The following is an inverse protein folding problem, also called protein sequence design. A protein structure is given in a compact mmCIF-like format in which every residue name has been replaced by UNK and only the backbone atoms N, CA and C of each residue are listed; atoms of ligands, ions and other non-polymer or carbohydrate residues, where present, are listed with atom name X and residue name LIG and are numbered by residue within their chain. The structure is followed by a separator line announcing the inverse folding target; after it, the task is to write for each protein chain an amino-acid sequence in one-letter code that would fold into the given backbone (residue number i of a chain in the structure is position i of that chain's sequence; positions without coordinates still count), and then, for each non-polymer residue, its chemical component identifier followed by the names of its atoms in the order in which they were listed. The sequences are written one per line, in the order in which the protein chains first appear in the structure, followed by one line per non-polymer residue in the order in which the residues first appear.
data_IF_664200086287
#
_entry.id   IF_664200086287
#
_cell.length_a   1.000
_cell.length_b   1.000
_cell.length_c   1.000
_cell.angle_alpha   90.00
_cell.angle_beta   90.00
_cell.angle_gamma   90.00
#
_symmetry.space_group_name_H-M   'P 1'
#
loop_
_entity.id
_entity.type
_entity.pdbx_description
1 polymer ?
#
# COMPACT_ATOMS: atom_id res chain seq x y z
N UNK A 1 0.79 -27.31 -1.44
CA UNK A 1 1.77 -25.96 -2.04
C UNK A 1 1.90 -24.56 -0.89
N UNK A 2 2.81 -24.40 -0.42
CA UNK A 2 3.26 -23.80 0.92
C UNK A 2 2.46 -22.14 0.92
N UNK A 3 1.88 -22.12 1.73
CA UNK A 3 0.95 -20.70 1.95
C UNK A 3 1.94 -19.48 1.50
N UNK A 4 3.40 -19.34 1.91
CA UNK A 4 4.01 -18.66 1.47
C UNK A 4 4.19 -18.38 -0.46
N UNK A 5 4.12 -19.08 -0.68
CA UNK A 5 4.08 -18.87 -2.38
C UNK A 5 3.44 -18.24 -2.91
N UNK A 6 1.84 -18.45 -2.16
CA UNK A 6 0.88 -17.72 -2.66
C UNK A 6 0.74 -16.18 -2.61
N UNK A 7 1.27 -15.93 -1.13
CA UNK A 7 1.55 -14.82 -0.26
C UNK A 7 2.12 -13.80 -0.91
N UNK A 8 3.61 -14.88 -1.48
CA UNK A 8 4.33 -13.88 -2.50
C UNK A 8 4.39 -13.09 -3.65
N UNK A 9 3.06 -14.19 -4.55
CA UNK A 9 2.73 -14.19 -5.77
C UNK A 9 1.35 -12.66 -5.50
N UNK A 10 0.87 -13.21 -4.43
CA UNK A 10 -0.45 -12.13 -4.17
C UNK A 10 0.02 -10.66 -4.59
N UNK A 11 1.12 -10.60 -3.33
CA UNK A 11 2.00 -9.06 -2.92
C UNK A 11 2.95 -9.11 -4.60
N UNK A 12 3.34 -9.85 -5.02
CA UNK A 12 3.90 -8.97 -6.36
C UNK A 12 2.95 -8.47 -7.47
N UNK A 13 1.79 -9.40 -7.57
CA UNK A 13 0.73 -8.76 -8.36
C UNK A 13 -0.26 -7.68 -7.61
N UNK A 14 -0.32 -7.30 -6.70
CA UNK A 14 -0.87 -6.11 -5.78
C UNK A 14 0.25 -4.75 -6.01
N UNK A 15 1.29 -5.19 -5.79
CA UNK A 15 2.21 -4.33 -6.37
C UNK A 15 2.16 -3.42 -7.19
N UNK A 16 2.52 -5.06 -8.40
CA UNK A 16 2.71 -4.14 -9.59
C UNK A 16 1.15 -3.41 -10.19
N UNK A 17 0.36 -4.16 -10.05
CA UNK A 17 -1.51 -3.46 -10.40
C UNK A 17 -0.92 -2.02 -9.38
N UNK A 18 -0.51 -1.43 -8.68
CA UNK A 18 -0.51 -0.40 -7.73
C UNK A 18 0.05 0.49 -8.45
N UNK A 19 1.74 -0.14 -8.93
CA UNK A 19 2.32 0.79 -9.07
C UNK A 19 2.66 1.60 -10.84
N UNK A 20 1.48 0.57 -11.60
CA UNK A 20 0.94 0.87 -13.09
C UNK A 20 -0.22 1.65 -12.75
N UNK A 21 -1.09 1.72 -11.57
CA UNK A 21 -2.38 2.44 -12.04
C UNK A 21 -1.68 4.24 -11.19
N UNK A 22 -0.75 4.30 -10.58
CA UNK A 22 -0.42 5.52 -9.80
C UNK A 22 0.58 5.97 -11.00
N UNK A 23 1.37 4.90 -11.78
CA UNK A 23 2.64 5.81 -12.53
C UNK A 23 2.19 6.27 -13.86
N UNK A 24 0.55 6.64 -14.11
CA UNK A 24 -0.28 6.90 -15.44
C UNK A 24 -0.56 7.92 -14.88
N UNK A 25 -0.66 8.57 -13.92
CA UNK A 25 -1.52 9.97 -13.45
C UNK A 25 -0.31 11.10 -13.45
N UNK A 26 -0.91 12.47 -13.83
CA UNK A 26 -0.22 13.39 -14.85
C UNK A 26 0.55 13.91 -13.38
N UNK A 27 0.12 14.36 -12.08
CA UNK A 27 0.41 15.04 -10.82
C UNK A 27 1.31 14.36 -10.30
N UNK A 28 1.83 12.93 -10.17
CA UNK A 28 2.87 12.50 -9.15
C UNK A 28 3.89 11.60 -9.76
N UNK A 29 5.07 11.90 -9.56
CA UNK A 29 6.26 11.27 -10.03
C UNK A 29 6.42 11.04 -11.37
N UNK A 30 6.01 12.00 -12.35
CA UNK A 30 6.03 12.26 -14.02
C UNK A 30 8.04 11.45 -14.19
N UNK A 31 7.81 10.24 -14.54
CA UNK A 31 8.92 9.83 -14.70
C UNK A 31 9.80 8.76 -14.67
N UNK A 32 9.35 8.29 -13.11
CA UNK A 32 9.53 6.97 -12.72
C UNK A 32 9.56 5.36 -13.76
N UNK A 33 10.51 4.90 -13.99
CA UNK A 33 10.45 3.83 -15.35
C UNK A 33 9.89 2.71 -14.11
N UNK A 34 8.39 2.28 -13.97
CA UNK A 34 8.44 1.09 -12.79
C UNK A 34 9.02 -0.49 -13.34
N UNK A 35 10.07 -0.24 -13.55
CA UNK A 35 10.54 -2.03 -13.66
C UNK A 35 9.57 -3.08 -12.82
N UNK A 36 9.03 -4.24 -13.30
CA UNK A 36 8.81 -5.14 -12.77
C UNK A 36 9.55 -6.10 -11.63
N UNK A 37 10.87 -5.99 -12.48
CA UNK A 37 11.93 -7.04 -11.84
C UNK A 37 12.74 -6.07 -10.37
N UNK A 38 12.68 -4.74 -10.93
CA UNK A 38 13.12 -3.99 -9.34
C UNK A 38 12.22 -3.81 -8.94
N UNK A 39 10.62 -3.91 -8.52
CA UNK A 39 10.13 -4.16 -8.25
C UNK A 39 9.94 -5.51 -7.34
N UNK A 40 10.01 -6.37 -8.04
CA UNK A 40 9.84 -8.35 -7.30
C UNK A 40 11.55 -8.20 -6.33
N UNK A 41 12.68 -7.28 -6.77
CA UNK A 41 13.65 -7.60 -6.00
C UNK A 41 13.34 -6.50 -4.54
N UNK A 42 12.64 -5.60 -4.78
CA UNK A 42 12.03 -4.28 -3.83
C UNK A 42 11.35 -5.21 -2.82
N UNK A 43 10.47 -5.99 -2.98
CA UNK A 43 9.57 -6.85 -2.64
C UNK A 43 9.97 -7.56 -1.70
N UNK A 44 10.50 -8.29 -2.31
CA UNK A 44 11.90 -9.97 -1.74
C UNK A 44 12.72 -9.28 -0.50
N UNK A 45 13.36 -8.21 -1.14
CA UNK A 45 14.46 -7.57 0.25
C UNK A 45 13.39 -7.21 1.34
N UNK A 46 12.37 -6.56 1.32
CA UNK A 46 11.55 -5.75 2.45
C UNK A 46 11.05 -6.96 2.89
N UNK A 47 10.81 -8.07 2.43
CA UNK A 47 9.90 -9.08 3.31
C UNK A 47 10.97 -9.82 3.91
N UNK A 48 12.32 -10.30 2.95
CA UNK A 48 13.31 -10.56 4.35
C UNK A 48 13.73 -9.91 5.02
N UNK A 49 13.82 -8.56 4.86
CA UNK A 49 14.49 -7.82 5.79
C UNK A 49 13.28 -7.47 7.06
N UNK A 50 12.02 -7.16 6.90
CA UNK A 50 10.70 -7.42 7.56
C UNK A 50 10.76 -8.85 8.54
N UNK A 51 10.63 -9.86 7.99
CA UNK A 51 10.93 -11.33 8.56
C UNK A 51 11.86 -11.00 9.26
N UNK A 52 13.18 -10.81 9.60
CA UNK A 52 14.61 -11.23 10.56
C UNK A 52 13.44 -9.93 11.85
N UNK A 53 12.48 -8.81 11.77
CA UNK A 53 12.16 -8.11 13.03
C UNK A 53 10.51 -8.44 13.18
N UNK A 54 10.25 -9.85 13.01
CA UNK A 54 8.60 -10.32 13.09
C UNK A 54 7.51 -9.71 12.35
N UNK A 55 7.84 -9.14 11.27
CA UNK A 55 7.02 -7.85 10.69
C UNK A 55 6.39 -9.07 9.54
N UNK A 56 4.99 -8.48 10.06
CA UNK A 56 4.13 -9.03 8.81
C UNK A 56 4.37 -9.10 7.22
N UNK A 57 4.20 -9.92 6.46
CA UNK A 57 4.38 -9.71 5.06
C UNK A 57 3.54 -7.90 4.35
N UNK A 58 4.64 -7.36 3.58
CA UNK A 58 4.31 -5.88 3.01
C UNK A 58 3.91 -6.60 1.62
N UNK A 59 3.30 -5.44 1.11
CA UNK A 59 3.28 -5.29 -0.14
C UNK A 59 2.37 -3.51 -0.50
N UNK A 60 2.77 -3.65 -2.20
CA UNK A 60 2.20 -2.48 -2.18
C UNK A 60 0.93 -1.58 -2.33
N UNK A 61 0.57 -0.73 -1.62
CA UNK A 61 -0.64 -0.23 -0.71
C UNK A 61 -0.94 1.34 -2.02
N UNK A 62 -2.15 0.34 -2.45
CA UNK A 62 -2.24 1.08 -3.58
C UNK A 62 -2.75 2.40 -2.74
N UNK A 63 -4.30 2.11 -1.76
CA UNK A 63 -5.07 3.35 -1.38
C UNK A 63 -3.81 4.65 -0.48
N UNK A 64 -2.56 3.68 -0.03
CA UNK A 64 -1.90 4.86 0.89
C UNK A 64 -0.87 5.50 -0.10
N UNK A 65 -0.60 4.81 -1.41
CA UNK A 65 0.13 5.80 -2.31
C UNK A 65 -0.91 6.39 -3.00
N UNK A 66 -1.94 6.39 -3.13
CA UNK A 66 -3.29 7.26 -3.62
C UNK A 66 -3.34 8.75 -3.40
N UNK A 67 -3.30 8.58 -1.68
CA UNK A 67 -3.44 9.53 -1.03
C UNK A 67 -2.09 10.53 -0.91
N UNK A 68 -1.10 9.99 -1.39
CA UNK A 68 0.64 10.29 -0.85
C UNK A 68 0.98 11.29 -2.37
N UNK A 69 -0.02 10.47 -2.87
CA UNK A 69 0.54 11.26 -4.45
C UNK A 69 -0.72 12.37 -4.72
N UNK A 70 -1.88 12.27 -4.28
CA UNK A 70 -3.03 13.50 -4.35
C UNK A 70 -2.62 14.52 -3.31
N UNK A 71 -1.79 14.62 -2.04
CA UNK A 71 -0.82 15.30 -1.15
C UNK A 71 0.08 16.19 -1.99
N UNK A 72 0.39 15.56 -3.13
CA UNK A 72 1.67 16.24 -4.05
C UNK A 72 2.51 15.94 -3.86
N UNK A 73 3.03 14.69 -3.63
CA UNK A 73 4.21 13.89 -3.23
C UNK A 73 5.08 13.52 -4.30
N UNK A 74 6.00 13.95 -4.61
CA UNK A 74 6.86 14.23 -6.12
C UNK A 74 7.96 13.18 -5.76
N UNK A 75 8.56 12.90 -4.51
CA UNK A 75 9.75 11.64 -4.55
C UNK A 75 9.40 10.71 -3.47
N UNK A 76 10.47 9.26 -4.17
CA UNK A 76 10.22 8.81 -2.83
C UNK A 76 10.41 9.17 -1.25
N UNK A 77 11.11 10.20 -1.59
CA UNK A 77 11.56 10.71 0.30
C UNK A 77 10.40 10.55 1.25
N UNK A 78 9.08 10.99 0.64
CA UNK A 78 8.02 11.25 1.35
C UNK A 78 7.36 9.73 2.03
N UNK A 79 7.83 9.18 1.52
CA UNK A 79 7.72 7.20 2.01
C UNK A 79 8.94 7.33 3.25
N UNK A 80 9.72 7.45 3.38
CA UNK A 80 11.21 7.62 4.14
C UNK A 80 10.68 8.88 5.42
N UNK A 81 10.06 9.75 5.52
CA UNK A 81 9.17 10.45 6.46
C UNK A 81 8.07 9.83 6.89
N UNK A 82 7.62 9.51 6.20
CA UNK A 82 6.50 8.64 6.63
C UNK A 82 7.22 7.46 7.68
N UNK A 83 7.76 6.55 7.64
CA UNK A 83 8.44 5.34 8.28
C UNK A 83 8.74 6.31 9.43
N UNK A 84 9.72 7.45 9.36
CA UNK A 84 10.50 8.10 10.20
C UNK A 84 9.23 8.56 11.39
N UNK A 85 8.18 9.18 11.14
CA UNK A 85 7.35 9.48 11.30
C UNK A 85 6.12 8.46 12.48
N UNK A 86 6.24 7.13 11.59
CA UNK A 86 5.35 6.23 12.12
C UNK A 86 6.27 5.80 13.39
N UNK A 87 7.37 5.56 13.35
CA UNK A 87 8.55 4.85 14.54
C UNK A 87 8.48 5.98 15.65
N UNK A 88 8.30 7.11 15.58
CA UNK A 88 8.61 8.29 16.37
C UNK A 88 6.95 8.16 16.85
N UNK A 89 6.03 7.84 16.15
CA UNK A 89 4.54 7.61 16.95
C UNK A 89 4.27 6.32 17.74
N UNK A 90 5.31 5.46 17.36
CA UNK A 90 5.01 3.87 17.97
C UNK A 90 5.93 4.22 19.27
N UNK A 91 6.88 4.80 19.27
CA UNK A 91 7.77 5.40 20.68
C UNK A 91 7.19 5.79 21.46
N UNK A 92 6.06 6.96 21.36
CA UNK A 92 5.37 7.89 22.16
C UNK A 92 4.18 7.84 22.35
N UNK A 93 3.13 7.22 21.23
CA UNK A 93 2.01 7.30 21.10
C UNK A 93 1.33 6.36 21.55
N UNK A 94 2.09 4.99 21.30
CA UNK A 94 1.75 3.74 21.73
C UNK A 94 1.28 3.27 22.94
N UNK A 95 1.54 3.83 24.05
CA UNK A 95 1.17 3.92 25.58
C UNK A 95 -0.79 4.65 25.50
N UNK A 96 -0.41 5.56 24.94
CA UNK A 96 -1.98 6.20 24.67
C UNK A 96 -2.68 5.32 23.99
N UNK A 97 -1.99 4.40 22.92
CA UNK A 97 -3.43 3.72 22.03
C UNK A 97 -3.85 2.58 22.85
N UNK A 98 -3.11 2.04 23.83
CA UNK A 98 -3.55 1.10 24.64
C UNK A 98 -5.43 0.81 25.00
N UNK A 99 -5.83 2.26 25.26
CA UNK A 99 -7.03 2.14 25.77
C UNK A 99 -8.05 2.41 24.36
N UNK A 100 -7.53 2.07 23.31
CA UNK A 100 -8.68 2.52 22.16
C UNK A 100 -9.41 1.20 21.55
N UNK A 101 -10.80 1.49 22.06
CA UNK A 101 -11.76 0.63 22.09
C UNK A 101 -11.11 -0.66 20.85
N UNK A 102 -11.60 -1.58 20.63
CA UNK A 102 -11.68 -2.13 19.73
C UNK A 102 -12.37 -1.86 18.43
N UNK A 103 -13.59 -1.77 18.91
CA UNK A 103 -15.25 -1.05 18.12
C UNK A 103 -14.68 0.20 17.24
N UNK A 104 -13.63 1.05 17.14
CA UNK A 104 -13.04 2.23 16.47
C UNK A 104 -12.51 1.64 15.48
N UNK A 105 -11.18 0.88 15.86
CA UNK A 105 -10.72 -0.33 14.84
C UNK A 105 -11.42 -1.11 13.40
N UNK A 106 -12.39 -1.56 14.33
CA UNK A 106 -13.25 -2.45 13.15
C UNK A 106 -13.97 -1.30 12.55
N UNK A 107 -14.52 -0.34 12.57
CA UNK A 107 -15.51 0.95 12.09
C UNK A 107 -14.44 1.46 10.66
N UNK A 108 -13.00 1.56 11.48
CA UNK A 108 -11.72 2.29 10.60
C UNK A 108 -11.68 1.10 9.28
N UNK A 109 -11.73 -0.23 9.50
CA UNK A 109 -11.93 -1.62 8.69
C UNK A 109 -12.87 -1.55 7.75
N UNK A 110 -14.12 -1.46 8.56
CA UNK A 110 -15.36 -1.12 7.33
C UNK A 110 -15.22 -0.13 6.85
N UNK A 111 -14.47 1.45 6.91
CA UNK A 111 -14.92 2.40 6.52
C UNK A 111 -14.04 2.06 4.81
N UNK A 112 -12.86 1.59 5.08
CA UNK A 112 -11.41 0.97 3.86
C UNK A 112 -12.13 0.48 3.29
N UNK A 113 -13.24 -1.05 3.97
CA UNK A 113 -13.79 -1.73 3.18
C UNK A 113 -14.61 -1.39 1.99
N UNK A 114 -15.81 -0.38 2.36
CA UNK A 114 -16.92 0.40 1.91
C UNK A 114 -16.08 1.38 0.25
N UNK A 115 -14.88 2.02 1.01
CA UNK A 115 -14.02 2.70 -0.41
C UNK A 115 -13.52 1.53 -1.09
N UNK A 116 -13.21 0.42 -0.80
CA UNK A 116 -12.89 -0.35 -1.94
C UNK A 116 -13.91 -0.59 -2.49
N UNK A 117 -15.37 -1.27 -2.27
CA UNK A 117 -16.81 -1.34 -3.09
C UNK A 117 -16.89 -0.14 -3.51
N UNK A 118 -16.75 1.02 -3.34
CA UNK A 118 -17.27 1.94 -4.08
C UNK A 118 -16.35 2.42 -5.34
N UNK A 119 -14.75 2.13 -5.53
CA UNK A 119 -14.03 2.14 -6.79
C UNK A 119 -14.72 0.87 -7.69
N UNK A 120 -15.18 0.09 -7.22
CA UNK A 120 -15.52 -1.19 -7.86
C UNK A 120 -16.27 -1.12 -9.21
N UNK A 121 -18.12 -0.37 -8.73
CA UNK A 121 -18.67 -0.23 -9.95
C UNK A 121 -18.37 0.73 -10.97
N UNK A 122 -17.12 1.80 -11.02
CA UNK A 122 -16.78 2.73 -11.84
C UNK A 122 -15.74 1.70 -13.03
N UNK A 123 -14.99 0.83 -12.18
CA UNK A 123 -14.17 -0.15 -13.16
C UNK A 123 -14.49 -0.80 -13.79
N UNK A 124 -15.69 -1.69 -13.38
CA UNK A 124 -16.72 -2.70 -13.98
C UNK A 124 -18.09 -1.66 -14.99
N UNK A 125 -17.98 -0.74 -14.67
CA UNK A 125 -18.96 -0.17 -16.18
C UNK A 125 -18.47 0.50 -17.30
N UNK A 126 -16.91 0.82 -16.78
CA UNK A 126 -15.89 0.91 -17.94
C UNK A 126 -15.24 -0.27 -18.78
N UNK A 127 -15.60 -1.12 -17.75
CA UNK A 127 -15.02 -2.77 -18.90
C UNK A 127 -16.25 -3.13 -19.60
N UNK A 128 -17.48 -2.99 -18.79
CA UNK A 128 -18.71 -3.10 -19.86
C UNK A 128 -19.19 -2.26 -21.12
N UNK A 129 -18.82 -1.04 -21.34
CA UNK A 129 -18.74 -0.26 -21.94
C UNK A 129 -17.72 -0.31 -22.72
N UNK A 130 -16.23 -1.19 -22.87
CA UNK A 130 -15.50 -1.36 -24.22
C UNK A 130 -15.93 -2.34 -24.61
N UNK A 131 -16.54 -3.46 -24.74
CA UNK A 131 -17.46 -4.29 -25.29
C UNK A 131 -18.13 -3.86 -26.10
#
# INVERSE_FOLDING_TARGET
MSTSFIIAILGFFESSVAAKGLGERRDGVQGMSVSANREMVALGVANVVGGCFMALPAFGGYGRSKVNASTGARSPMSSIFLSVITFVVIMVLLPYLYYLPKAVLCSTISVVAYSLIEECPHDVAFFIRLR
#
